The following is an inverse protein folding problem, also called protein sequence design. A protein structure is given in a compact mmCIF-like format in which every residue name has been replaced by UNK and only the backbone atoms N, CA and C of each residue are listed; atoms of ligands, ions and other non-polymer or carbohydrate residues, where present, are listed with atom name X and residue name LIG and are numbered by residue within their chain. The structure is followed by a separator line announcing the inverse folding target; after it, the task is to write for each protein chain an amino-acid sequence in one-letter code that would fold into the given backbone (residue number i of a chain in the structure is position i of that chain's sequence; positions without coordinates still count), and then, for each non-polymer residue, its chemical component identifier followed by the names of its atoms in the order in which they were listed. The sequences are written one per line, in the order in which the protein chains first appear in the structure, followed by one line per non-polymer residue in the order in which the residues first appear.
data_IF_781762946185
#
_entry.id   IF_781762946185
#
_cell.length_a   1.000
_cell.length_b   1.000
_cell.length_c   1.000
_cell.angle_alpha   90.00
_cell.angle_beta   90.00
_cell.angle_gamma   90.00
#
_symmetry.space_group_name_H-M   'P 1'
#
loop_
_entity.id
_entity.type
_entity.pdbx_description
1 polymer ?
#
# COMPACT_ATOMS: atom_id res chain seq x y z
N UNK A 1 -12.20 33.14 -21.96
CA UNK A 1 -13.63 32.91 -22.71
C UNK A 1 -14.55 33.44 -21.32
N UNK A 2 -15.58 33.53 -21.87
CA UNK A 2 -16.79 34.00 -21.32
C UNK A 2 -18.00 32.22 -20.97
N UNK A 3 -18.65 32.22 -20.11
CA UNK A 3 -19.11 31.14 -19.59
C UNK A 3 -19.83 30.41 -20.68
N UNK A 4 -20.98 31.31 -21.08
CA UNK A 4 -22.02 30.95 -21.99
C UNK A 4 -21.17 30.11 -23.34
N UNK A 5 -20.10 30.58 -23.50
CA UNK A 5 -19.61 30.40 -24.77
C UNK A 5 -18.56 28.91 -24.80
N UNK A 6 -18.14 28.36 -23.77
CA UNK A 6 -17.27 27.38 -23.55
C UNK A 6 -18.17 26.44 -23.40
N UNK A 7 -19.86 26.25 -22.57
CA UNK A 7 -20.55 25.51 -23.23
C UNK A 7 -20.82 25.16 -24.86
N UNK A 8 -20.87 26.12 -25.65
CA UNK A 8 -21.11 26.11 -26.52
C UNK A 8 -20.06 25.10 -27.51
N UNK A 9 -18.81 25.55 -26.73
CA UNK A 9 -17.85 25.16 -27.48
C UNK A 9 -17.85 23.56 -26.76
N UNK A 10 -17.98 23.17 -25.83
CA UNK A 10 -18.40 21.99 -25.17
C UNK A 10 -19.39 20.86 -25.82
N UNK A 11 -20.09 21.44 -26.12
CA UNK A 11 -21.58 20.53 -26.88
C UNK A 11 -21.04 20.15 -28.62
N UNK A 12 -20.59 21.48 -29.29
CA UNK A 12 -19.96 21.29 -30.48
C UNK A 12 -18.86 20.27 -30.27
N UNK A 13 -17.77 20.39 -29.55
CA UNK A 13 -16.69 19.19 -29.64
C UNK A 13 -17.34 17.87 -28.67
N UNK A 14 -18.53 17.59 -28.27
CA UNK A 14 -19.12 16.45 -27.70
C UNK A 14 -19.72 15.87 -29.38
N UNK A 15 -20.41 16.60 -29.72
CA UNK A 15 -21.14 16.34 -31.30
C UNK A 15 -19.91 15.63 -32.04
N UNK A 16 -18.92 16.47 -32.66
CA UNK A 16 -17.51 16.05 -33.47
C UNK A 16 -16.93 14.73 -32.79
N UNK A 17 -17.18 14.34 -31.34
CA UNK A 17 -16.48 13.45 -31.05
C UNK A 17 -17.99 12.24 -31.05
N UNK A 18 -18.92 12.36 -31.71
CA UNK A 18 -19.61 11.90 -31.88
C UNK A 18 -20.66 11.26 -30.96
N UNK A 19 -21.57 12.38 -29.89
CA UNK A 19 -22.54 12.07 -28.99
C UNK A 19 -23.47 12.91 -29.21
N UNK A 20 -24.35 12.86 -28.77
CA UNK A 20 -26.05 12.94 -28.74
C UNK A 20 -25.69 14.50 -27.47
N UNK A 21 -26.00 15.59 -28.06
CA UNK A 21 -25.63 16.60 -26.84
C UNK A 21 -27.09 17.42 -26.30
N UNK A 22 -27.31 17.57 -25.27
CA UNK A 22 -28.50 18.67 -24.83
C UNK A 22 -27.56 19.30 -23.95
N UNK A 23 -28.05 20.74 -23.83
CA UNK A 23 -27.51 21.86 -22.61
C UNK A 23 -28.51 22.04 -21.50
N UNK A 24 -28.00 22.58 -20.68
CA UNK A 24 -28.78 22.50 -19.21
C UNK A 24 -29.63 21.85 -18.74
N UNK A 25 -29.51 20.77 -18.70
CA UNK A 25 -30.25 19.42 -18.34
C UNK A 25 -30.60 19.59 -17.15
N UNK A 26 -31.69 19.05 -16.29
CA UNK A 26 -31.95 18.64 -14.99
C UNK A 26 -31.48 17.47 -14.22
N UNK A 27 -31.58 16.93 -13.77
CA UNK A 27 -31.11 15.86 -12.45
C UNK A 27 -32.57 15.94 -12.26
N UNK A 28 -33.01 14.23 -12.31
CA UNK A 28 -34.19 13.80 -11.81
C UNK A 28 -34.62 14.57 -10.61
N UNK A 29 -34.43 14.63 -9.34
CA UNK A 29 -35.01 15.96 -9.01
C UNK A 29 -34.48 17.45 -8.36
N UNK A 30 -34.11 17.65 -9.56
CA UNK A 30 -33.38 19.45 -10.00
C UNK A 30 -32.23 19.75 -8.66
N UNK A 31 -31.63 18.69 -8.39
CA UNK A 31 -30.83 19.00 -7.48
C UNK A 31 -29.41 19.39 -7.70
N UNK A 32 -29.56 19.22 -9.16
CA UNK A 32 -28.27 19.56 -10.20
C UNK A 32 -28.36 19.48 -11.60
N UNK A 33 -27.92 20.69 -11.97
CA UNK A 33 -27.95 20.84 -13.77
C UNK A 33 -26.69 20.76 -14.69
N UNK A 34 -26.86 20.09 -15.30
CA UNK A 34 -25.39 19.35 -16.38
C UNK A 34 -25.70 20.96 -17.51
N UNK A 35 -24.37 21.82 -17.46
CA UNK A 35 -24.20 22.66 -18.73
C UNK A 35 -24.43 22.35 -20.35
N UNK A 36 -23.54 21.10 -20.10
CA UNK A 36 -23.82 20.21 -21.53
C UNK A 36 -23.89 19.12 -21.25
N UNK A 37 -25.28 17.84 -21.52
CA UNK A 37 -25.23 16.60 -21.12
C UNK A 37 -24.84 15.97 -22.48
N UNK A 38 -23.71 15.05 -22.65
CA UNK A 38 -23.45 14.45 -23.88
C UNK A 38 -24.11 12.59 -23.11
N UNK A 39 -23.94 12.05 -24.64
CA UNK A 39 -24.91 10.41 -24.37
C UNK A 39 -24.89 10.31 -25.65
N UNK A 40 -24.52 8.79 -25.60
CA UNK A 40 -24.90 7.54 -26.99
C UNK A 40 -26.23 8.36 -27.54
N UNK A 41 -26.32 7.93 -28.70
CA UNK A 41 -27.23 8.00 -29.64
C UNK A 41 -28.27 6.98 -28.79
N UNK A 42 -28.70 5.70 -28.42
CA UNK A 42 -29.10 4.70 -27.81
C UNK A 42 -29.05 5.04 -26.12
N UNK A 43 -28.62 6.01 -25.73
CA UNK A 43 -28.94 6.32 -24.27
C UNK A 43 -28.36 5.94 -23.17
N UNK A 44 -27.44 4.54 -23.61
CA UNK A 44 -26.58 3.63 -22.72
C UNK A 44 -26.18 4.26 -21.72
N UNK A 45 -25.26 5.40 -22.45
CA UNK A 45 -24.30 6.14 -21.22
C UNK A 45 -24.65 7.79 -21.31
N UNK A 46 -24.65 8.48 -20.17
CA UNK A 46 -24.69 9.85 -20.09
C UNK A 46 -23.31 10.84 -19.63
N UNK A 47 -23.01 11.28 -19.95
CA UNK A 47 -21.65 12.11 -19.18
C UNK A 47 -22.08 13.85 -18.91
N UNK A 48 -21.62 14.04 -17.66
CA UNK A 48 -21.96 16.15 -17.74
C UNK A 48 -20.83 16.10 -17.97
N UNK A 49 -20.83 17.71 -19.00
CA UNK A 49 -19.88 18.51 -19.19
C UNK A 49 -19.98 19.94 -18.70
N UNK A 50 -19.08 20.16 -17.64
CA UNK A 50 -19.29 21.02 -16.62
C UNK A 50 -18.48 22.09 -17.04
N UNK A 51 -18.96 23.29 -17.47
CA UNK A 51 -17.64 24.90 -17.73
C UNK A 51 -17.84 25.47 -16.36
N UNK A 52 -16.76 25.70 -16.08
CA UNK A 52 -16.85 26.44 -14.42
C UNK A 52 -15.20 27.46 -14.14
N UNK A 53 -15.88 28.20 -15.20
CA UNK A 53 -15.16 30.06 -14.89
C UNK A 53 -15.29 30.90 -13.84
N UNK A 54 -16.49 30.71 -12.90
CA UNK A 54 -16.89 31.70 -11.92
C UNK A 54 -15.61 31.19 -10.60
N UNK A 55 -15.46 31.57 -9.73
CA UNK A 55 -15.07 31.27 -7.98
C UNK A 55 -15.56 30.10 -7.90
N UNK A 56 -15.85 28.90 -7.19
CA UNK A 56 -15.92 27.96 -6.60
C UNK A 56 -14.97 27.21 -5.63
N UNK A 57 -15.46 27.30 -4.43
CA UNK A 57 -14.62 26.44 -3.29
C UNK A 57 -14.53 24.88 -3.91
N UNK A 58 -13.07 24.51 -3.27
CA UNK A 58 -13.39 22.81 -3.34
C UNK A 58 -14.16 22.12 -2.92
N UNK A 59 -15.13 22.60 -1.77
CA UNK A 59 -15.94 21.60 -0.83
C UNK A 59 -17.03 21.85 -2.27
N UNK A 60 -17.75 22.77 -2.56
CA UNK A 60 -18.50 23.16 -3.26
C UNK A 60 -18.58 22.15 -4.97
N UNK A 61 -17.50 22.34 -5.27
CA UNK A 61 -17.39 21.55 -6.47
C UNK A 61 -17.08 19.83 -6.46
N UNK A 62 -16.85 20.10 -5.45
CA UNK A 62 -16.76 18.45 -4.89
C UNK A 62 -18.63 17.58 -4.77
N UNK A 63 -18.91 18.30 -3.76
CA UNK A 63 -20.32 18.05 -3.70
C UNK A 63 -21.40 18.03 -5.12
N UNK A 64 -21.15 18.96 -6.19
CA UNK A 64 -21.86 19.51 -7.12
C UNK A 64 -21.65 18.02 -8.02
N UNK A 65 -20.17 17.75 -7.88
CA UNK A 65 -20.13 16.63 -8.75
C UNK A 65 -19.89 14.91 -8.31
N UNK A 66 -20.28 15.10 -6.79
CA UNK A 66 -21.07 14.09 -6.27
C UNK A 66 -22.24 13.89 -6.38
N UNK A 67 -23.50 14.70 -6.47
CA UNK A 67 -25.02 14.67 -6.79
C UNK A 67 -25.35 14.31 -8.21
N UNK A 68 -24.14 14.73 -9.02
CA UNK A 68 -24.31 13.82 -10.58
C UNK A 68 -23.79 12.09 -10.60
N UNK A 69 -22.89 11.96 -9.80
CA UNK A 69 -22.84 10.65 -9.64
C UNK A 69 -23.52 9.86 -8.82
N UNK A 70 -24.05 10.57 -7.79
CA UNK A 70 -25.26 9.93 -7.30
C UNK A 70 -26.69 9.18 -8.18
N UNK A 71 -26.32 9.95 -9.11
CA UNK A 71 -27.38 9.49 -10.46
C UNK A 71 -27.02 8.95 -11.10
N UNK A 72 -25.60 8.06 -11.34
CA UNK A 72 -25.05 7.64 -12.29
C UNK A 72 -24.30 8.56 -13.86
N UNK A 73 -24.41 9.81 -13.49
CA UNK A 73 -23.82 10.39 -14.24
C UNK A 73 -22.32 11.31 -13.95
N UNK A 74 -21.38 10.65 -14.33
CA UNK A 74 -20.41 10.90 -14.50
C UNK A 74 -20.13 12.46 -15.14
N UNK A 75 -19.13 13.25 -14.47
CA UNK A 75 -18.86 14.34 -14.95
C UNK A 75 -17.44 14.83 -15.15
N UNK A 76 -17.37 15.88 -16.24
CA UNK A 76 -15.67 16.41 -16.44
C UNK A 76 -15.48 17.66 -16.54
N UNK A 77 -14.91 18.23 -16.03
CA UNK A 77 -15.15 19.78 -15.36
C UNK A 77 -13.99 20.26 -16.09
N UNK A 78 -14.19 21.36 -17.13
CA UNK A 78 -13.27 22.53 -17.62
C UNK A 78 -13.27 23.73 -17.43
N UNK A 79 -12.05 24.47 -17.55
CA UNK A 79 -11.65 25.86 -17.16
C UNK A 79 -10.88 26.30 -18.23
N UNK A 80 -10.62 27.40 -18.49
CA UNK A 80 -9.51 27.91 -19.07
C UNK A 80 -8.67 28.56 -18.25
N UNK A 81 -8.84 28.91 -17.27
CA UNK A 81 -8.17 29.79 -16.31
C UNK A 81 -6.83 29.03 -15.71
N UNK A 82 -5.74 29.71 -15.65
CA UNK A 82 -4.26 28.99 -15.56
C UNK A 82 -4.49 28.82 -13.66
N UNK A 83 -4.62 27.16 -13.72
CA UNK A 83 -4.51 26.35 -11.93
C UNK A 83 -5.68 27.18 -10.86
N UNK A 84 -6.77 26.68 -11.62
CA UNK A 84 -7.85 26.89 -10.93
C UNK A 84 -7.95 26.26 -9.27
N UNK A 85 -7.90 26.31 -8.00
CA UNK A 85 -7.65 25.75 -6.71
C UNK A 85 -8.31 24.45 -6.62
N UNK A 86 -9.53 24.06 -7.58
CA UNK A 86 -10.59 22.73 -7.83
C UNK A 86 -9.80 22.24 -8.61
N UNK A 87 -8.93 21.91 -9.55
CA UNK A 87 -8.59 21.14 -10.94
C UNK A 87 -7.37 20.65 -10.15
N UNK A 88 -8.07 18.99 -10.64
CA UNK A 88 -7.71 17.68 -9.74
C UNK A 88 -7.96 17.30 -8.92
N UNK A 89 -9.63 17.94 -8.02
CA UNK A 89 -10.20 17.49 -6.89
C UNK A 89 -11.81 16.94 -7.33
N UNK A 90 -11.58 17.20 -8.51
CA UNK A 90 -12.86 16.53 -9.47
C UNK A 90 -12.21 15.56 -10.77
N UNK A 91 -12.92 15.37 -11.52
CA UNK A 91 -12.35 14.66 -12.92
C UNK A 91 -12.28 16.19 -14.32
N UNK A 92 -11.23 16.55 -14.24
CA UNK A 92 -11.09 18.07 -14.90
C UNK A 92 -10.07 18.19 -15.76
N UNK A 93 -10.00 18.93 -16.81
CA UNK A 93 -8.88 19.71 -17.36
C UNK A 93 -8.98 20.69 -17.55
N UNK A 94 -8.07 21.49 -17.91
CA UNK A 94 -8.03 22.80 -18.19
C UNK A 94 -7.89 22.62 -19.80
N UNK A 95 -8.39 23.87 -20.33
CA UNK A 95 -8.48 24.25 -21.44
C UNK A 95 -7.37 25.36 -21.98
N UNK A 96 -7.13 25.25 -23.62
CA UNK A 96 -6.60 26.75 -23.72
C UNK A 96 -6.57 26.52 -25.42
N UNK A 97 -6.73 27.70 -25.85
CA UNK A 97 -7.08 28.15 -27.16
C UNK A 97 -5.39 27.86 -28.19
N UNK A 98 -5.46 26.76 -28.87
CA UNK A 98 -3.86 27.46 -29.91
C UNK A 98 -4.05 28.01 -30.64
N UNK A 99 -3.10 28.12 -31.82
CA UNK A 99 -3.15 29.06 -32.83
C UNK A 99 -4.28 29.32 -33.68
N UNK A 100 -5.10 28.19 -34.35
CA UNK A 100 -5.57 28.17 -35.33
C UNK A 100 -7.52 28.52 -34.51
N UNK A 101 -7.27 28.93 -33.26
CA UNK A 101 -8.60 29.53 -32.48
C UNK A 101 -9.07 28.18 -31.80
N UNK A 102 -8.62 26.99 -31.95
CA UNK A 102 -9.75 26.00 -31.28
C UNK A 102 -9.04 25.32 -30.44
N UNK A 103 -9.73 24.92 -29.55
CA UNK A 103 -9.50 24.47 -27.32
C UNK A 103 -9.00 23.18 -27.28
N UNK A 104 -8.10 23.29 -27.13
CA UNK A 104 -7.13 21.58 -27.09
C UNK A 104 -6.77 21.51 -25.37
N UNK A 105 -6.45 20.49 -24.41
CA UNK A 105 -6.29 20.30 -23.40
C UNK A 105 -5.15 20.48 -22.81
N UNK A 106 -4.58 21.23 -21.91
CA UNK A 106 -3.18 21.86 -21.78
C UNK A 106 -3.21 21.22 -20.78
N UNK A 107 -3.74 20.69 -19.39
CA UNK A 107 -3.53 20.31 -18.42
C UNK A 107 -4.85 19.12 -18.63
N UNK A 108 -4.55 18.05 -16.96
CA UNK A 108 -5.21 17.32 -16.54
C UNK A 108 -5.21 15.57 -17.20
N UNK A 109 -5.18 15.89 -18.50
CA UNK A 109 -4.54 14.33 -19.01
C UNK A 109 -3.19 13.84 -18.24
N UNK A 110 -2.56 12.93 -18.18
CA UNK A 110 -1.22 12.20 -17.42
C UNK A 110 -1.07 10.71 -18.07
N UNK A 111 0.39 10.39 -18.00
CA UNK A 111 0.15 9.13 -18.21
C UNK A 111 1.25 8.77 -17.11
N UNK A 112 1.57 7.36 -16.75
CA UNK A 112 2.10 6.67 -15.41
C UNK A 112 3.71 5.87 -16.19
N UNK A 113 4.91 6.42 -15.93
CA UNK A 113 5.77 5.57 -16.23
C UNK A 113 6.90 6.06 -14.97
N UNK A 114 7.81 4.40 -14.83
CA UNK A 114 9.01 4.50 -13.86
C UNK A 114 8.15 5.32 -12.27
N UNK A 115 7.60 4.48 -11.98
CA UNK A 115 6.87 5.20 -10.41
C UNK A 115 6.72 6.45 -10.73
N UNK A 116 6.37 7.28 -11.57
CA UNK A 116 5.84 8.74 -11.66
C UNK A 116 4.93 9.08 -12.90
N UNK A 117 4.05 9.82 -12.05
CA UNK A 117 3.25 10.53 -13.14
C UNK A 117 3.65 11.67 -13.76
N UNK A 118 3.40 11.55 -14.63
CA UNK A 118 3.59 12.69 -15.81
C UNK A 118 2.84 13.39 -17.06
N UNK A 119 2.56 14.37 -17.25
CA UNK A 119 1.46 14.96 -18.65
C UNK A 119 1.42 14.66 -19.36
N UNK A 120 0.33 14.14 -19.87
CA UNK A 120 -0.38 13.90 -21.19
C UNK A 120 0.31 14.87 -22.17
N UNK A 121 -0.14 14.07 -23.76
CA UNK A 121 -0.20 14.93 -25.16
C UNK A 121 -1.30 16.58 -24.52
N UNK A 122 -0.64 17.35 -25.18
CA UNK A 122 -2.03 18.06 -25.53
C UNK A 122 -2.85 17.72 -26.76
N UNK A 123 -4.19 17.84 -26.61
CA UNK A 123 -5.34 17.31 -27.41
C UNK A 123 -6.02 18.32 -28.19
N UNK A 124 -6.65 18.00 -28.96
CA UNK A 124 -7.91 18.76 -29.33
C UNK A 124 -9.06 18.40 -28.51
N UNK A 125 -9.99 19.14 -28.00
CA UNK A 125 -11.48 18.88 -26.96
C UNK A 125 -12.33 17.67 -27.35
N UNK A 126 -12.34 17.77 -28.63
CA UNK A 126 -12.98 16.64 -29.60
C UNK A 126 -12.26 15.32 -29.72
N UNK A 127 -10.94 15.07 -29.58
CA UNK A 127 -10.53 13.93 -29.38
C UNK A 127 -10.45 13.41 -28.19
N UNK A 128 -10.30 14.28 -27.19
CA UNK A 128 -9.91 14.35 -25.54
C UNK A 128 -11.51 13.66 -24.98
N UNK A 129 -12.51 14.18 -25.78
CA UNK A 129 -13.94 13.90 -25.14
C UNK A 129 -14.40 11.98 -26.02
N UNK A 130 -13.51 12.22 -27.41
CA UNK A 130 -13.83 10.81 -27.89
C UNK A 130 -13.29 9.72 -27.41
N UNK A 131 -12.23 10.29 -26.47
CA UNK A 131 -11.59 9.38 -25.60
C UNK A 131 -12.36 8.88 -24.14
N UNK A 132 -12.86 10.00 -23.92
CA UNK A 132 -13.82 9.72 -22.28
C UNK A 132 -14.83 9.18 -22.77
N UNK A 133 -15.52 8.88 -23.80
CA UNK A 133 -17.19 8.42 -24.15
C UNK A 133 -16.71 6.83 -24.75
N UNK A 134 -15.44 6.38 -25.02
CA UNK A 134 -15.03 5.31 -25.30
C UNK A 134 -14.38 4.53 -24.40
N UNK A 135 -14.03 5.32 -22.83
CA UNK A 135 -13.55 4.53 -21.42
C UNK A 135 -11.72 4.53 -22.17
N UNK A 136 -11.20 5.16 -23.22
CA UNK A 136 -9.93 5.34 -23.18
C UNK A 136 -9.18 6.10 -22.24
N UNK A 137 -9.63 7.39 -21.95
CA UNK A 137 -9.49 7.91 -20.95
C UNK A 137 -10.39 8.19 -19.97
N UNK A 138 -10.08 7.72 -18.86
CA UNK A 138 -10.90 7.51 -17.25
C UNK A 138 -10.66 8.21 -16.20
N UNK A 139 -11.34 8.86 -15.40
CA UNK A 139 -10.75 9.45 -14.27
C UNK A 139 -9.72 8.54 -13.28
N UNK A 140 -8.72 9.24 -13.12
CA UNK A 140 -8.23 8.14 -11.31
C UNK A 140 -7.47 9.13 -10.97
N UNK A 141 -7.85 8.79 -9.51
CA UNK A 141 -7.18 9.15 -8.10
C UNK A 141 -5.69 8.65 -7.62
N UNK A 142 -4.99 9.44 -8.32
CA UNK A 142 -3.68 8.94 -8.03
C UNK A 142 -3.04 8.66 -6.77
N UNK A 143 -2.31 7.11 -6.19
CA UNK A 143 -2.21 7.01 -4.92
C UNK A 143 -0.55 7.01 -5.27
N UNK A 144 0.16 7.31 -6.25
CA UNK A 144 1.45 7.07 -6.40
C UNK A 144 1.51 8.81 -6.39
N UNK A 145 1.83 9.18 -5.08
CA UNK A 145 1.72 11.11 -5.19
C UNK A 145 3.37 11.62 -5.91
N UNK A 146 4.02 10.59 -6.45
CA UNK A 146 5.56 11.11 -7.18
C UNK A 146 4.99 11.58 -8.68
N UNK A 147 5.19 13.17 -8.76
CA UNK A 147 4.93 13.24 -10.45
C UNK A 147 6.46 14.40 -10.49
N UNK A 148 6.44 14.54 -11.84
CA UNK A 148 7.07 15.51 -12.40
C UNK A 148 5.73 16.82 -12.78
N UNK A 149 6.90 17.98 -12.35
CA UNK A 149 5.94 19.32 -12.38
C UNK A 149 5.67 19.36 -14.08
N UNK A 150 4.18 19.68 -14.80
CA UNK A 150 3.37 20.74 -13.66
C UNK A 150 2.25 20.14 -12.91
N UNK A 151 2.24 18.58 -12.39
CA UNK A 151 0.98 17.77 -11.84
C UNK A 151 1.16 17.95 -10.57
N UNK A 152 1.77 18.68 -10.00
CA UNK A 152 1.96 18.42 -8.47
C UNK A 152 0.32 18.64 -7.67
N UNK A 153 -0.47 19.68 -8.09
CA UNK A 153 -1.69 19.98 -7.74
C UNK A 153 -2.69 18.92 -8.27
N UNK A 154 -2.60 18.33 -8.68
CA UNK A 154 -3.52 17.42 -9.57
C UNK A 154 -4.17 15.73 -8.69
N UNK A 155 -4.98 16.03 -8.09
CA UNK A 155 -4.92 14.32 -7.36
C UNK A 155 -5.59 13.25 -8.05
N UNK A 156 -6.95 13.73 -9.42
CA UNK A 156 -7.25 13.43 -9.69
C UNK A 156 -6.91 13.36 -11.53
N UNK A 157 -6.64 12.53 -11.86
CA UNK A 157 -6.00 13.28 -13.45
C UNK A 157 -7.33 12.25 -14.24
N UNK A 158 -7.32 12.88 -15.96
CA UNK A 158 -7.28 11.48 -16.78
C UNK A 158 -6.62 11.00 -17.35
N UNK A 159 -6.75 9.95 -17.58
CA UNK A 159 -5.72 8.82 -17.84
C UNK A 159 -5.99 7.64 -18.87
N UNK A 160 -5.12 6.88 -19.62
CA UNK A 160 -6.06 5.75 -19.82
C UNK A 160 -5.62 4.61 -19.10
N UNK A 161 -6.50 3.18 -19.45
CA UNK A 161 -6.77 2.48 -18.14
C UNK A 161 -5.38 1.86 -18.15
N UNK A 162 -4.45 1.34 -19.01
CA UNK A 162 -2.94 1.07 -18.72
C UNK A 162 -2.20 1.55 -17.97
N UNK A 163 -2.57 2.80 -17.18
CA UNK A 163 -1.66 3.25 -16.23
C UNK A 163 -1.98 3.39 -15.14
N UNK A 164 -3.39 3.12 -15.19
CA UNK A 164 -3.97 2.67 -13.56
C UNK A 164 -3.39 1.55 -13.31
N UNK A 165 -3.30 0.46 -14.13
CA UNK A 165 -3.02 -1.05 -13.88
C UNK A 165 -1.64 -0.68 -13.61
N UNK A 166 -0.64 0.03 -14.58
CA UNK A 166 1.05 0.26 -14.60
C UNK A 166 1.01 0.74 -12.42
N UNK A 167 0.48 2.31 -12.25
CA UNK A 167 0.35 2.25 -11.01
C UNK A 167 -0.05 1.36 -9.79
N UNK A 168 -1.05 0.22 -10.27
CA UNK A 168 -1.07 -0.69 -9.15
C UNK A 168 0.32 -1.65 -8.98
N UNK A 169 0.80 -2.10 -9.86
CA UNK A 169 1.50 -3.20 -10.11
C UNK A 169 3.07 -2.52 -9.71
N UNK A 170 3.69 -1.15 -9.82
CA UNK A 170 4.10 -0.63 -9.37
C UNK A 170 4.19 -0.30 -7.90
N UNK A 171 2.97 -0.22 -7.31
CA UNK A 171 2.48 -0.32 -5.53
C UNK A 171 3.20 -1.56 -5.18
N UNK A 172 2.33 -2.77 -6.06
CA UNK A 172 2.25 -4.29 -5.51
C UNK A 172 4.00 -4.86 -5.28
N UNK A 173 4.71 -4.43 -6.19
CA UNK A 173 6.07 -4.49 -6.25
C UNK A 173 6.83 -3.72 -5.02
N UNK A 174 6.53 -2.89 -5.18
CA UNK A 174 7.10 -2.01 -4.07
C UNK A 174 6.88 -2.35 -2.57
N UNK A 175 5.88 -2.66 -2.59
CA UNK A 175 4.96 -2.84 -0.88
C UNK A 175 5.60 -4.65 -1.11
N UNK A 176 6.08 -5.46 -2.12
CA UNK A 176 6.35 -6.95 -1.94
C UNK A 176 8.28 -6.56 -1.74
N UNK A 177 8.78 -5.73 -1.72
CA UNK A 177 10.47 -5.57 -1.63
C UNK A 177 10.10 -4.52 -0.77
N UNK A 178 9.85 -4.06 0.25
CA UNK A 178 9.80 -3.47 1.49
C UNK A 178 9.18 -5.01 2.16
N UNK A 179 8.12 -5.57 2.21
CA UNK A 179 8.05 -6.88 3.21
C UNK A 179 9.71 -7.40 3.15
N UNK A 180 9.76 -7.97 1.80
CA UNK A 180 11.03 -8.55 2.02
C UNK A 180 12.14 -8.33 2.76
N UNK A 181 12.03 -6.60 2.66
CA UNK A 181 13.47 -6.05 3.52
C UNK A 181 12.80 -6.49 4.64
N UNK A 182 12.14 -5.81 5.16
CA UNK A 182 11.63 -5.90 6.73
C UNK A 182 11.30 -7.44 7.07
N UNK A 183 11.58 -8.27 6.68
CA UNK A 183 11.53 -10.14 6.90
C UNK A 183 12.94 -10.25 6.59
N UNK A 184 13.73 -9.81 5.86
CA UNK A 184 15.10 -9.90 6.09
C UNK A 184 15.98 -9.26 7.36
N UNK A 185 16.01 -8.02 7.97
CA UNK A 185 16.25 -7.47 8.72
C UNK A 185 15.40 -8.20 10.08
N UNK A 186 14.21 -8.39 10.03
CA UNK A 186 13.72 -9.38 11.12
C UNK A 186 14.34 -10.29 11.36
N UNK A 187 14.77 -11.41 10.36
CA UNK A 187 15.55 -12.65 10.56
C UNK A 187 16.77 -12.27 10.97
N UNK A 188 17.84 -11.12 10.35
CA UNK A 188 18.84 -11.09 10.84
C UNK A 188 18.93 -10.60 12.22
N UNK A 189 18.13 -9.95 12.57
CA UNK A 189 17.95 -9.49 14.57
C UNK A 189 17.35 -10.45 15.01
N UNK A 190 16.79 -11.36 15.08
CA UNK A 190 16.14 -12.70 15.59
C UNK A 190 17.64 -13.62 15.67
N UNK A 191 18.10 -13.51 14.43
CA UNK A 191 19.62 -14.33 14.47
C UNK A 191 20.55 -14.11 15.60
N UNK A 192 20.90 -12.29 15.40
CA UNK A 192 21.86 -11.71 16.14
C UNK A 192 21.00 -12.11 17.64
N UNK A 193 19.87 -11.58 18.78
CA UNK A 193 19.41 -11.52 19.80
C UNK A 193 19.72 -13.13 19.83
N UNK A 194 19.59 -14.39 19.28
CA UNK A 194 20.06 -15.75 19.63
C UNK A 194 21.02 -15.70 19.95
N UNK A 195 21.57 -15.33 19.14
CA UNK A 195 23.60 -15.25 19.21
C UNK A 195 24.26 -15.07 20.75
N UNK A 196 23.04 -13.64 21.29
CA UNK A 196 23.75 -12.50 22.16
C UNK A 196 23.12 -13.86 23.31
N UNK A 197 21.71 -13.72 23.64
CA UNK A 197 20.99 -14.79 24.76
C UNK A 197 21.96 -15.83 24.84
N UNK A 198 22.09 -16.91 23.96
CA UNK A 198 23.29 -18.08 23.97
C UNK A 198 24.90 -17.84 24.71
N UNK A 199 25.63 -16.30 24.33
CA UNK A 199 26.61 -16.14 24.58
C UNK A 199 26.71 -15.59 26.27
N UNK A 200 25.29 -14.97 26.59
CA UNK A 200 25.38 -14.70 27.62
C UNK A 200 25.04 -15.36 29.08
N UNK A 201 24.12 -16.83 28.09
CA UNK A 201 24.18 -18.02 29.03
C UNK A 201 25.43 -19.02 29.37
N UNK A 202 26.25 -19.27 27.97
CA UNK A 202 27.48 -19.85 28.11
C UNK A 202 28.23 -20.22 29.88
N UNK A 203 28.36 -18.86 30.63
CA UNK A 203 29.28 -18.80 31.52
C UNK A 203 28.38 -19.48 32.88
N UNK A 204 26.98 -18.77 33.29
CA UNK A 204 26.37 -19.35 34.05
C UNK A 204 25.98 -20.65 34.09
N UNK A 205 25.30 -21.04 33.01
CA UNK A 205 25.11 -22.76 32.29
C UNK A 205 26.67 -23.37 32.76
N UNK A 206 27.96 -23.27 32.32
CA UNK A 206 29.07 -23.78 33.08
C UNK A 206 29.40 -24.12 34.11
N UNK A 207 29.02 -22.82 35.11
CA UNK A 207 29.01 -22.90 36.72
C UNK A 207 28.10 -23.97 36.86
N UNK A 208 27.07 -23.81 36.54
CA UNK A 208 25.65 -24.48 36.59
C UNK A 208 25.97 -26.45 36.62
N UNK A 209 26.69 -26.61 35.53
CA UNK A 209 26.82 -28.06 35.19
C UNK A 209 27.86 -28.51 36.24
N UNK A 210 28.76 -27.70 36.22
CA UNK A 210 30.20 -27.92 37.08
C UNK A 210 29.57 -28.23 38.05
N UNK A 211 28.51 -27.44 39.17
CA UNK A 211 28.40 -28.22 40.18
C UNK A 211 27.90 -29.12 40.05
N UNK A 212 26.91 -29.64 39.70
CA UNK A 212 25.48 -30.78 39.39
C UNK A 212 26.65 -31.77 39.32
N UNK A 213 27.50 -32.02 38.09
CA UNK A 213 27.72 -32.84 37.32
C UNK A 213 29.54 -33.28 37.89
N UNK A 214 29.91 -32.71 38.60
CA UNK A 214 31.48 -32.63 39.04
C UNK A 214 32.53 -32.52 37.94
N UNK A 215 31.92 -32.31 36.95
CA UNK A 215 33.23 -32.47 35.51
C UNK A 215 32.97 -30.92 34.63
N UNK A 216 34.38 -30.26 34.34
CA UNK A 216 33.81 -29.56 33.27
C UNK A 216 33.25 -29.52 32.03
N UNK A 217 32.18 -29.20 31.74
CA UNK A 217 31.27 -28.62 30.35
C UNK A 217 32.25 -28.74 29.35
N UNK A 218 32.16 -29.11 28.04
CA UNK A 218 32.51 -28.13 26.72
C UNK A 218 31.14 -27.50 26.07
N UNK A 219 31.17 -26.34 25.95
CA UNK A 219 30.34 -25.99 25.14
C UNK A 219 30.02 -25.69 23.85
N UNK A 220 29.63 -26.36 22.53
CA UNK A 220 30.04 -26.29 20.86
C UNK A 220 30.13 -24.96 20.89
N UNK A 221 30.71 -24.38 19.61
CA UNK A 221 31.13 -23.33 18.89
C UNK A 221 29.53 -22.09 18.31
N UNK A 222 28.81 -22.84 18.05
CA UNK A 222 27.74 -22.54 17.35
C UNK A 222 26.55 -23.60 17.41
N UNK A 223 25.22 -22.89 17.51
CA UNK A 223 24.18 -24.09 17.55
C UNK A 223 23.87 -24.36 16.34
N UNK A 224 23.07 -25.87 16.41
CA UNK A 224 23.03 -27.06 15.34
C UNK A 224 21.59 -26.67 15.12
N UNK A 225 20.98 -27.75 14.00
CA UNK A 225 19.62 -27.80 13.79
C UNK A 225 19.11 -28.98 14.20
N UNK A 226 19.96 -30.26 14.62
CA UNK A 226 19.97 -30.77 15.68
C UNK A 226 19.70 -30.67 16.94
N UNK A 227 20.24 -29.90 17.02
CA UNK A 227 19.82 -28.95 18.56
C UNK A 227 18.85 -27.68 18.93
N UNK A 228 17.82 -27.36 17.79
CA UNK A 228 17.03 -27.03 17.34
C UNK A 228 17.58 -25.41 17.51
N UNK A 229 18.67 -25.46 17.03
CA UNK A 229 19.69 -23.73 17.19
C UNK A 229 20.58 -23.47 18.14
N UNK A 230 20.03 -24.21 19.44
CA UNK A 230 20.43 -24.47 20.38
C UNK A 230 21.81 -24.49 20.64
N UNK A 231 23.13 -24.15 21.58
CA UNK A 231 24.12 -24.41 21.83
C UNK A 231 24.10 -26.22 22.79
N UNK A 232 24.55 -26.95 21.98
CA UNK A 232 25.08 -28.46 22.56
C UNK A 232 26.09 -28.11 23.98
N UNK A 233 25.33 -28.43 24.72
CA UNK A 233 26.67 -28.80 26.29
C UNK A 233 26.89 -29.93 26.13
N UNK A 234 28.32 -30.30 26.05
CA UNK A 234 28.72 -31.86 26.32
C UNK A 234 29.59 -32.42 28.04
N UNK A 235 29.09 -33.27 28.27
CA UNK A 235 29.85 -33.84 29.49
C UNK A 235 30.89 -35.10 29.18
N UNK A 236 32.19 -35.19 29.09
CA UNK A 236 33.15 -36.50 28.51
C UNK A 236 32.64 -36.74 27.58
N UNK A 237 32.28 -35.83 26.39
CA UNK A 237 32.19 -36.05 25.08
C UNK A 237 30.12 -35.97 24.63
N UNK A 238 29.34 -36.79 25.28
CA UNK A 238 27.97 -36.83 25.74
C UNK A 238 27.42 -35.88 25.66
N UNK A 239 26.16 -35.28 24.77
CA UNK A 239 25.39 -34.19 25.28
C UNK A 239 24.43 -34.43 26.41
N UNK A 240 24.67 -33.31 27.34
CA UNK A 240 23.80 -33.44 28.95
C UNK A 240 23.12 -32.04 28.62
N UNK A 241 23.05 -31.11 27.58
CA UNK A 241 21.71 -30.04 27.90
C UNK A 241 22.07 -29.14 26.48
N UNK A 242 21.59 -27.95 26.51
CA UNK A 242 21.06 -27.15 25.25
C UNK A 242 21.15 -25.95 25.68
N UNK A 243 21.48 -25.07 25.44
CA UNK A 243 21.41 -23.41 25.74
C UNK A 243 20.60 -22.54 24.43
N UNK A 244 19.74 -22.22 25.13
CA UNK A 244 18.15 -21.28 24.35
C UNK A 244 18.01 -21.84 22.92
N UNK A 245 17.23 -23.39 22.95
CA UNK A 245 16.95 -23.85 21.48
C UNK A 245 15.45 -22.91 21.22
N UNK A 246 15.75 -22.81 19.64
CA UNK A 246 14.66 -22.27 19.35
C UNK A 246 13.06 -23.56 19.37
N UNK A 247 12.36 -22.75 20.28
CA UNK A 247 11.05 -22.89 20.91
C UNK A 247 10.80 -23.94 19.57
N UNK A 248 10.06 -23.26 18.59
CA UNK A 248 9.17 -23.64 17.33
C UNK A 248 10.11 -24.51 16.55
N UNK A 249 11.26 -25.10 16.91
CA UNK A 249 11.39 -25.99 16.40
C UNK A 249 12.14 -27.08 17.22
N UNK A 250 11.22 -27.29 18.37
CA UNK A 250 11.17 -28.10 19.13
C UNK A 250 10.59 -29.42 19.20
N UNK A 251 9.48 -28.91 18.70
CA UNK A 251 8.27 -30.39 18.17
C UNK A 251 9.07 -31.25 17.35
N UNK A 252 9.84 -30.76 16.16
CA UNK A 252 9.99 -31.70 15.42
C UNK A 252 11.33 -32.34 16.11
N UNK A 253 11.81 -32.05 17.32
CA UNK A 253 13.46 -32.84 18.01
C UNK A 253 12.95 -33.04 19.49
N UNK A 254 11.26 -33.47 19.52
CA UNK A 254 11.12 -33.27 21.36
C UNK A 254 12.02 -34.70 21.11
N UNK A 255 12.11 -35.53 20.91
CA UNK A 255 12.41 -37.04 21.16
C UNK A 255 13.83 -36.76 21.64
N UNK A 256 14.56 -36.20 20.95
CA UNK A 256 15.75 -36.21 20.82
C UNK A 256 16.28 -35.26 22.25
N UNK A 257 15.61 -34.42 22.49
CA UNK A 257 15.53 -33.26 23.27
C UNK A 257 15.37 -33.44 24.76
N UNK A 258 14.81 -34.36 24.49
CA UNK A 258 13.86 -35.02 26.02
C UNK A 258 14.71 -35.03 26.70
N UNK A 259 15.52 -35.90 26.92
CA UNK A 259 16.68 -36.08 27.63
C UNK A 259 17.58 -35.01 27.77
N UNK A 260 17.56 -34.13 27.40
CA UNK A 260 18.61 -33.14 27.69
C UNK A 260 17.64 -31.74 28.80
N UNK A 261 18.84 -31.09 29.40
CA UNK A 261 18.45 -30.04 29.64
C UNK A 261 18.37 -28.66 29.05
N UNK A 262 17.70 -28.60 29.45
CA UNK A 262 17.01 -27.16 28.28
C UNK A 262 17.37 -25.94 28.99
N UNK A 263 18.58 -24.95 28.73
CA UNK A 263 18.80 -23.64 29.80
C UNK A 263 18.24 -22.85 28.65
N UNK A 264 17.58 -21.34 29.37
CA UNK A 264 16.68 -20.53 28.79
C UNK A 264 17.13 -19.24 29.47
N UNK A 265 17.10 -17.99 28.79
CA UNK A 265 17.43 -16.85 29.72
C UNK A 265 16.23 -16.14 30.40
N UNK A 266 15.20 -16.28 30.52
CA UNK A 266 14.33 -15.86 31.33
C UNK A 266 12.66 -17.25 31.18
N UNK A 267 12.08 -16.90 32.33
CA UNK A 267 10.78 -17.35 32.70
C UNK A 267 9.73 -17.36 31.64
N UNK A 268 10.20 -16.29 30.99
CA UNK A 268 9.24 -16.12 29.41
C UNK A 268 9.48 -16.89 28.97
N UNK A 269 11.04 -17.57 28.15
CA UNK A 269 11.26 -18.27 27.68
C UNK A 269 10.80 -19.55 27.95
N UNK A 270 11.39 -20.15 29.65
CA UNK A 270 10.66 -21.24 30.14
C UNK A 270 9.60 -21.40 29.52
N UNK A 271 8.53 -20.85 29.65
CA UNK A 271 7.10 -21.08 29.82
C UNK A 271 7.34 -21.44 27.96
N UNK A 272 7.39 -20.47 26.85
CA UNK A 272 7.42 -20.54 26.05
C UNK A 272 7.96 -21.98 25.17
N UNK A 273 9.15 -22.16 25.92
CA UNK A 273 9.88 -23.79 24.93
C UNK A 273 9.18 -24.99 26.10
N UNK A 274 8.50 -24.37 27.24
CA UNK A 274 7.43 -26.00 28.60
C UNK A 274 6.47 -25.94 26.59
N UNK A 275 5.67 -24.93 26.27
CA UNK A 275 5.03 -25.78 25.29
C UNK A 275 5.01 -26.24 24.64
N UNK A 276 5.98 -26.39 24.18
CA UNK A 276 6.87 -27.57 22.57
C UNK A 276 7.24 -28.60 23.13
N UNK A 277 7.82 -28.24 24.25
CA UNK A 277 8.91 -29.34 24.75
C UNK A 277 7.76 -30.56 25.60
N UNK A 278 8.08 -31.83 25.19
CA UNK A 278 7.90 -32.97 26.30
C UNK A 278 7.26 -32.29 27.62
N UNK A 279 6.38 -33.35 28.07
CA UNK A 279 5.37 -33.40 29.70
C UNK A 279 6.58 -33.39 30.50
N UNK A 280 6.94 -32.71 31.58
CA UNK A 280 7.76 -32.79 32.38
C UNK A 280 9.68 -32.97 31.84
N UNK A 281 9.90 -32.25 30.67
CA UNK A 281 11.18 -31.99 30.02
C UNK A 281 11.81 -31.28 30.71
N UNK A 282 13.03 -31.23 31.43
CA UNK A 282 13.67 -30.34 32.92
C UNK A 282 14.07 -28.90 31.81
N UNK A 283 13.49 -28.08 31.96
CA UNK A 283 14.22 -26.55 31.57
C UNK A 283 14.17 -26.08 32.66
N UNK A 284 15.28 -25.13 32.73
CA UNK A 284 16.22 -24.50 33.69
C UNK A 284 16.18 -22.81 33.03
N UNK A 285 15.87 -21.79 33.88
CA UNK A 285 16.06 -20.39 33.15
C UNK A 285 16.97 -19.78 34.48
N UNK A 286 17.67 -19.58 33.66
CA UNK A 286 19.25 -18.76 34.52
C UNK A 286 19.32 -16.95 34.20
N UNK A 287 19.11 -16.49 34.98
CA UNK A 287 19.27 -15.00 34.86
C UNK A 287 20.33 -14.53 34.21
N UNK A 288 20.23 -14.60 33.00
CA UNK A 288 21.64 -13.64 32.21
C UNK A 288 20.70 -12.00 31.73
N UNK A 289 21.14 -11.08 32.70
CA UNK A 289 19.94 -9.90 32.23
C UNK A 289 20.81 -9.64 30.67
N UNK A 290 19.93 -9.72 30.14
CA UNK A 290 19.43 -9.02 28.90
C UNK A 290 17.81 -9.41 27.44
N UNK A 291 17.93 -8.78 26.36
CA UNK A 291 16.80 -8.37 26.31
C UNK A 291 15.60 -9.46 25.57
N UNK A 292 14.39 -9.07 25.95
CA UNK A 292 13.51 -9.38 24.97
C UNK A 292 13.26 -9.75 23.69
N UNK A 293 13.02 -10.82 22.97
CA UNK A 293 13.00 -11.06 21.86
C UNK A 293 12.41 -10.13 20.97
N UNK A 294 12.28 -9.49 19.54
CA UNK A 294 11.39 -8.84 18.87
C UNK A 294 9.78 -9.25 18.60
N UNK A 295 9.10 -8.65 18.71
CA UNK A 295 7.58 -9.81 18.76
C UNK A 295 7.62 -10.20 17.42
N UNK A 296 7.66 -12.05 17.32
CA UNK A 296 7.01 -12.17 16.08
C UNK A 296 6.18 -11.41 15.49
N UNK A 297 6.34 -11.24 14.08
CA UNK A 297 4.98 -10.70 13.39
C UNK A 297 3.68 -11.73 13.41
N UNK A 298 2.71 -11.42 14.43
CA UNK A 298 1.40 -11.33 14.20
C UNK A 298 1.28 -11.06 12.41
N UNK A 299 0.87 -11.98 11.48
CA UNK A 299 -0.05 -11.46 10.54
C UNK A 299 -1.02 -10.80 11.37
N UNK A 300 -1.24 -9.65 11.43
CA UNK A 300 -2.55 -8.79 11.28
C UNK A 300 -3.84 -9.11 9.84
N UNK A 301 -4.64 -10.72 10.64
CA UNK A 301 -5.85 -10.65 10.07
C UNK A 301 -6.01 -9.42 9.14
N UNK A 302 -6.76 -8.84 8.41
CA UNK A 302 -7.30 -7.25 8.22
C UNK A 302 -8.41 -7.65 8.88
N UNK A 303 -8.67 -6.71 9.46
CA UNK A 303 -9.57 -6.57 10.38
C UNK A 303 -11.06 -6.00 9.56
N UNK A 304 -12.25 -7.09 9.69
CA UNK A 304 -13.07 -6.83 8.22
C UNK A 304 -13.79 -5.67 8.56
N UNK A 305 -13.62 -5.13 9.86
CA UNK A 305 -14.41 -3.69 10.53
C UNK A 305 -13.63 -2.42 11.12
N UNK A 306 -12.11 -2.53 10.30
CA UNK A 306 -11.74 -0.92 10.61
C UNK A 306 -12.02 -0.84 9.60
N UNK A 307 -12.69 0.83 10.13
CA UNK A 307 -13.39 1.92 8.89
C UNK A 307 -12.39 2.84 9.00
N UNK A 308 -12.04 3.14 7.68
CA UNK A 308 -11.40 3.81 7.22
C UNK A 308 -11.59 5.25 7.19
N UNK A 309 -10.93 5.72 8.50
CA UNK A 309 -11.20 7.23 8.60
C UNK A 309 -10.67 8.41 7.42
N UNK A 310 -11.26 9.16 6.83
CA UNK A 310 -11.89 9.96 5.81
C UNK A 310 -10.81 10.93 6.10
#
# INVERSE_FOLDING_TARGET
MAHHLLKLELAAAARAAGAHCEMEVRGPDGVWRADVMASDPGGAWRVALEAQLSPITPDAIAARAERMRVNDVPSVWFSDRLRPPWLGLVPSVRLVTDEDGSLVVAEGLARFAEGFWEAGPQVPLAEFLGWVFADRAVPHRRIVQRTRYPLEPLFTVWTAPQYVRAEAAYREERDHREQGRWEAEWHQAAIHALRQRQAALQRPVVEFVYQEAGAYPKVAKAGTPEFAMGLPVYIRGEPYAVICPVASRIPALRNRLAPLVLFVASEGERQRIATQARPGQRIEALDGHQPTPPPVPQQEQPDPFRPVVE
#
